data_IF_918474699876
#
_entry.id   IF_918474699876
#
_cell.length_a   1.000
_cell.length_b   1.000
_cell.length_c   1.000
_cell.angle_alpha   90.00
_cell.angle_beta   90.00
_cell.angle_gamma   90.00
#
_symmetry.space_group_name_H-M   'P 1'
#
loop_
_entity.id
_entity.type
_entity.pdbx_description
1 polymer ?
#
# COMPACT_ATOMS: atom_id res chain seq x y z
N UNK A 1 -9.32 7.95 30.10
CA UNK A 1 -9.00 8.10 28.63
C UNK A 1 -7.67 8.95 28.94
N UNK A 2 -6.23 8.30 28.27
CA UNK A 2 -5.65 9.47 28.44
C UNK A 2 -4.96 9.93 27.20
N UNK A 3 -5.15 10.94 27.06
CA UNK A 3 -4.34 11.87 25.72
C UNK A 3 -3.43 11.74 25.85
N UNK A 4 -2.35 11.06 26.52
CA UNK A 4 -1.04 11.03 26.45
C UNK A 4 0.15 12.67 25.80
N UNK A 5 -0.77 13.93 26.55
CA UNK A 5 -0.60 15.10 25.87
C UNK A 5 -1.37 15.85 24.65
N UNK A 6 -2.08 14.86 24.13
CA UNK A 6 -2.70 15.59 22.84
C UNK A 6 -3.42 16.47 23.62
N UNK A 7 -4.25 17.53 22.96
CA UNK A 7 -5.07 18.63 23.15
C UNK A 7 -6.11 18.08 22.62
N UNK A 8 -6.44 17.42 21.19
CA UNK A 8 -7.83 16.83 20.20
C UNK A 8 -6.73 15.53 19.81
N UNK A 9 -8.01 14.41 20.16
CA UNK A 9 -7.48 13.14 19.59
C UNK A 9 -8.93 13.19 18.85
N UNK A 10 -8.92 12.25 17.52
CA UNK A 10 -9.95 12.15 16.56
C UNK A 10 -9.72 10.39 16.44
N UNK A 11 -10.49 9.80 16.62
CA UNK A 11 -10.84 7.67 16.32
C UNK A 11 -11.51 7.89 15.10
N UNK A 12 -11.01 6.76 14.59
CA UNK A 12 -12.44 5.90 14.03
C UNK A 12 -11.54 4.51 13.52
N UNK A 13 -13.07 3.32 13.34
CA UNK A 13 -12.73 1.79 12.90
C UNK A 13 -11.91 1.30 12.27
N UNK A 14 -11.30 1.08 12.11
CA UNK A 14 -10.35 0.21 11.21
C UNK A 14 -11.33 -0.45 9.96
N UNK A 15 -12.18 -1.16 10.57
CA UNK A 15 -13.35 -1.64 9.66
C UNK A 15 -14.16 -0.61 8.85
N UNK A 16 -14.80 0.43 9.53
CA UNK A 16 -14.92 1.51 8.55
C UNK A 16 -14.32 2.01 7.78
N UNK A 17 -12.87 2.49 7.76
CA UNK A 17 -11.89 2.85 6.97
C UNK A 17 -11.70 1.75 5.75
N UNK A 18 -11.93 0.57 6.11
CA UNK A 18 -11.65 -0.87 5.20
C UNK A 18 -12.66 -0.69 4.21
N UNK A 19 -13.99 -0.36 4.57
CA UNK A 19 -15.29 -0.71 4.06
C UNK A 19 -15.30 0.62 2.78
N UNK A 20 -14.70 2.06 3.20
CA UNK A 20 -14.55 3.08 2.61
C UNK A 20 -13.48 3.15 1.25
N UNK A 21 -12.36 1.93 1.54
CA UNK A 21 -11.14 2.04 0.93
C UNK A 21 -11.80 1.05 -0.51
N UNK A 22 -12.27 -0.28 0.16
CA UNK A 22 -12.81 -1.10 -0.34
C UNK A 22 -13.74 -0.23 -1.75
N UNK A 23 -15.10 0.32 -1.16
CA UNK A 23 -15.87 1.29 -1.86
C UNK A 23 -14.81 2.03 -3.15
N UNK A 24 -14.29 2.83 -2.53
CA UNK A 24 -12.97 3.47 -3.46
C UNK A 24 -12.55 2.58 -4.31
N UNK A 25 -11.51 1.40 -4.38
CA UNK A 25 -11.21 0.47 -5.41
C UNK A 25 -11.86 -0.06 -6.08
N UNK A 26 -13.28 -0.34 -5.69
CA UNK A 26 -14.32 -0.51 -7.00
C UNK A 26 -14.25 0.23 -8.09
N UNK A 27 -14.17 1.77 -7.45
CA UNK A 27 -14.37 2.72 -8.65
C UNK A 27 -13.09 2.91 -9.68
N UNK A 28 -12.16 2.70 -8.38
CA UNK A 28 -10.40 3.03 -9.04
C UNK A 28 -9.38 1.95 -8.54
N UNK A 29 -9.78 0.73 -9.32
CA UNK A 29 -8.98 0.07 -9.38
C UNK A 29 -7.32 0.49 -9.73
N UNK A 30 -6.28 -0.40 -8.33
CA UNK A 30 -5.22 -0.29 -8.90
C UNK A 30 -4.47 -0.93 -9.30
N UNK A 31 -3.82 -0.96 -10.63
CA UNK A 31 -3.46 -1.32 -11.59
C UNK A 31 -1.79 -0.87 -11.46
N UNK A 32 -0.77 -1.38 -11.13
CA UNK A 32 0.61 -1.64 -11.12
C UNK A 32 1.15 -2.25 -12.33
N UNK A 33 2.31 -1.07 -13.18
CA UNK A 33 3.13 -1.94 -14.11
C UNK A 33 4.46 -1.50 -13.80
N UNK A 34 5.43 -1.99 -14.18
CA UNK A 34 6.63 -2.02 -13.50
C UNK A 34 7.64 -2.61 -14.47
N UNK A 35 8.78 -2.31 -15.18
CA UNK A 35 9.71 -2.76 -16.12
C UNK A 35 11.35 -2.42 -15.62
N UNK A 36 12.13 -3.07 -15.36
CA UNK A 36 13.56 -3.04 -15.25
C UNK A 36 14.39 -4.28 -15.92
N UNK A 37 15.73 -3.91 -16.55
CA UNK A 37 16.17 -4.56 -16.91
C UNK A 37 14.95 -6.05 -18.01
N UNK A 38 15.32 -6.83 -17.37
CA UNK A 38 14.68 -8.50 -17.44
C UNK A 38 13.48 -8.43 -16.78
N UNK A 39 12.89 -7.76 -15.92
CA UNK A 39 11.80 -8.10 -15.10
C UNK A 39 10.84 -7.11 -15.69
N UNK A 40 9.89 -7.42 -16.04
CA UNK A 40 8.56 -7.18 -16.42
C UNK A 40 7.10 -7.68 -14.91
N UNK A 41 6.82 -6.86 -14.37
CA UNK A 41 5.38 -6.91 -13.54
C UNK A 41 4.44 -5.96 -14.14
N UNK A 42 3.12 -7.09 -14.30
CA UNK A 42 1.96 -6.07 -14.41
C UNK A 42 0.98 -6.94 -13.53
N UNK A 43 0.39 -6.37 -12.39
CA UNK A 43 -0.50 -6.81 -11.15
C UNK A 43 -1.44 -5.80 -11.24
N UNK A 44 -3.03 -6.28 -10.77
CA UNK A 44 -3.66 -5.63 -10.39
C UNK A 44 -3.76 -6.37 -8.99
N UNK A 45 -4.31 -4.88 -7.81
CA UNK A 45 -5.15 -5.29 -6.45
C UNK A 45 -6.41 -4.77 -6.14
N UNK A 46 -7.05 -5.84 -5.49
CA UNK A 46 -8.35 -5.79 -5.25
C UNK A 46 -8.26 -5.73 -3.85
N UNK A 47 -8.92 -5.11 -3.22
CA UNK A 47 -9.27 -5.07 -1.74
C UNK A 47 -8.41 -4.80 -0.56
N UNK A 48 -7.59 -3.71 -1.11
CA UNK A 48 -6.91 -3.53 -0.22
C UNK A 48 -7.38 -3.40 1.07
N UNK A 49 -6.54 -3.54 2.43
CA UNK A 49 -7.28 -3.66 4.00
C UNK A 49 -6.65 -2.90 4.63
N UNK A 50 -6.61 -2.56 5.75
CA UNK A 50 -5.48 -2.39 7.16
C UNK A 50 -5.88 -3.68 7.60
N UNK A 51 -4.61 -4.30 8.21
CA UNK A 51 -4.67 -5.34 8.99
C UNK A 51 -3.59 -5.56 10.12
N UNK A 52 -4.20 -6.00 11.11
CA UNK A 52 -3.50 -6.17 12.67
C UNK A 52 -1.80 -6.32 12.24
N UNK A 53 -0.61 -5.83 13.21
CA UNK A 53 0.73 -6.15 12.95
C UNK A 53 1.53 -5.09 13.01
N UNK A 54 0.76 -3.91 12.62
CA UNK A 54 1.38 -2.51 12.58
C UNK A 54 1.79 -1.64 13.66
N UNK A 55 2.86 -1.00 14.21
CA UNK A 55 2.94 -0.08 15.63
C UNK A 55 3.42 1.72 14.94
N UNK A 56 2.32 1.97 15.95
CA UNK A 56 2.67 3.51 15.99
C UNK A 56 2.05 3.95 15.19
N UNK A 57 3.21 4.89 14.30
CA UNK A 57 2.89 5.43 12.55
C UNK A 57 3.03 4.28 11.76
N UNK A 58 3.44 2.61 12.08
CA UNK A 58 3.68 2.12 10.62
C UNK A 58 2.37 1.43 10.77
N UNK A 59 1.98 0.95 9.77
CA UNK A 59 0.60 0.50 9.88
C UNK A 59 0.45 -0.59 8.18
N UNK A 60 0.02 -1.82 8.66
CA UNK A 60 -0.14 -3.08 7.63
C UNK A 60 -1.16 -2.99 6.66
N UNK A 61 -0.78 -3.06 5.51
CA UNK A 61 -1.76 -2.90 4.44
C UNK A 61 -1.92 -4.36 3.64
N UNK A 62 -2.60 -5.15 3.66
CA UNK A 62 -3.09 -6.08 2.96
C UNK A 62 -3.48 -6.14 1.45
N UNK A 63 -2.41 -6.61 0.35
CA UNK A 63 -2.93 -6.32 -0.93
C UNK A 63 -2.93 -7.42 -1.83
N UNK A 64 -4.24 -7.82 -1.65
CA UNK A 64 -4.44 -9.22 -2.58
C UNK A 64 -4.30 -8.93 -3.93
N UNK A 65 -3.54 -9.69 -4.98
CA UNK A 65 -2.95 -9.81 -6.45
C UNK A 65 -4.69 -9.87 -7.17
N UNK A 66 -5.53 -9.49 -7.10
CA UNK A 66 -6.60 -9.93 -7.82
C UNK A 66 -6.01 -10.72 -9.26
N UNK A 67 -5.45 -10.18 -9.99
CA UNK A 67 -4.54 -10.64 -11.61
C UNK A 67 -3.52 -10.15 -11.68
N UNK A 68 -2.42 -10.74 -11.96
CA UNK A 68 -1.08 -10.27 -12.35
C UNK A 68 -0.39 -11.28 -12.89
N UNK A 69 0.76 -10.91 -13.87
CA UNK A 69 1.72 -11.62 -14.39
C UNK A 69 3.22 -10.87 -14.04
N UNK A 70 4.23 -11.76 -13.47
CA UNK A 70 5.51 -11.67 -13.70
C UNK A 70 6.72 -12.15 -14.19
N UNK A 71 7.11 -11.67 -15.04
CA UNK A 71 8.09 -12.12 -16.25
C UNK A 71 9.56 -11.88 -15.89
N UNK A 72 10.43 -13.17 -16.01
CA UNK A 72 11.92 -12.73 -15.80
C UNK A 72 12.89 -12.97 -17.07
N UNK A 73 12.83 -12.52 -17.83
CA UNK A 73 13.58 -12.86 -19.17
C UNK A 73 12.59 -13.64 -19.79
N UNK A 74 12.89 -14.67 -20.71
CA UNK A 74 11.94 -15.76 -21.13
C UNK A 74 10.97 -16.39 -20.52
N UNK A 75 11.03 -16.28 -19.02
CA UNK A 75 9.78 -17.37 -18.14
C UNK A 75 9.31 -16.35 -17.24
N UNK A 76 7.92 -16.63 -17.96
CA UNK A 76 6.95 -15.90 -17.43
C UNK A 76 5.75 -16.69 -16.30
N UNK A 77 5.17 -16.05 -15.34
CA UNK A 77 4.56 -16.94 -14.54
C UNK A 77 3.16 -15.79 -13.98
N UNK A 78 1.77 -16.70 -13.66
CA UNK A 78 0.85 -15.38 -13.47
C UNK A 78 1.32 -15.98 -11.60
N UNK A 79 0.26 -14.58 -10.98
CA UNK A 79 0.61 -14.32 -9.69
C UNK A 79 -0.99 -14.03 -8.85
N UNK A 80 -1.63 -14.30 -9.62
CA UNK A 80 -3.24 -14.25 -9.40
C UNK A 80 -3.76 -14.97 -8.20
N UNK A 81 -4.33 -14.22 -7.12
CA UNK A 81 -4.41 -14.82 -6.06
C UNK A 81 -3.54 -14.27 -5.13
N UNK A 82 -2.51 -14.14 -5.20
CA UNK A 82 -0.81 -13.24 -4.15
C UNK A 82 -1.43 -12.54 -3.42
N UNK A 83 -0.96 -12.86 -2.27
CA UNK A 83 -1.64 -11.79 -0.82
C UNK A 83 -0.04 -11.60 -0.26
N UNK A 84 0.01 -10.13 -0.34
CA UNK A 84 1.05 -8.98 -0.10
C UNK A 84 0.77 -8.45 1.08
N UNK A 85 2.02 -8.46 1.92
CA UNK A 85 1.47 -7.44 3.18
C UNK A 85 2.34 -6.48 3.12
N UNK A 86 2.19 -5.49 3.20
CA UNK A 86 2.91 -4.52 2.91
C UNK A 86 2.78 -3.19 4.07
N UNK A 87 4.28 -2.66 5.03
CA UNK A 87 4.70 -2.22 6.04
C UNK A 87 4.41 -0.48 5.68
N UNK A 88 3.90 0.36 6.06
CA UNK A 88 3.86 1.90 5.13
C UNK A 88 3.77 2.54 6.31
N UNK A 89 3.98 4.12 6.10
CA UNK A 89 3.67 5.17 6.94
C UNK A 89 2.00 5.92 5.77
N UNK A 90 1.71 6.91 6.97
CA UNK A 90 0.89 7.80 5.90
C UNK A 90 1.23 9.21 6.35
N UNK A 91 1.42 10.04 5.60
CA UNK A 91 1.42 11.42 5.50
C UNK A 91 0.50 12.69 5.32
N UNK A 92 0.27 13.84 5.60
CA UNK A 92 -0.50 14.83 5.60
C UNK A 92 0.20 15.43 4.56
N UNK A 93 -0.64 15.73 3.42
CA UNK A 93 -0.29 16.08 1.54
C UNK A 93 -1.09 17.74 1.76
N UNK A 94 -0.64 18.52 1.81
CA UNK A 94 -1.41 19.83 1.29
C UNK A 94 -2.36 19.13 -0.35
N UNK A 95 -3.67 19.96 0.40
CA UNK A 95 -4.25 19.62 -0.42
C UNK A 95 -4.62 21.00 -1.95
N UNK A 96 -3.95 19.93 -3.03
CA UNK A 96 -4.19 20.90 -4.85
C UNK A 96 -4.95 21.57 -4.92
N UNK A 97 -6.38 21.74 -4.10
CA UNK A 97 -7.11 22.44 -4.73
C UNK A 97 -7.47 23.43 -3.21
N UNK A 98 -7.43 23.23 -2.01
CA UNK A 98 -7.60 24.24 -1.07
C UNK A 98 -6.74 24.32 -0.13
N UNK A 99 -5.56 25.38 -0.19
CA UNK A 99 -4.52 25.59 0.72
C UNK A 99 -4.81 25.68 2.36
N UNK A 100 -5.96 25.62 2.45
CA UNK A 100 -5.57 25.81 4.19
C UNK A 100 -6.58 24.04 4.62
N UNK A 101 -6.34 22.92 3.50
CA UNK A 101 -6.66 21.54 3.93
C UNK A 101 -5.33 20.58 4.02
N UNK A 102 -5.40 19.67 4.56
CA UNK A 102 -4.66 18.40 4.08
C UNK A 102 -5.14 17.37 4.28
N UNK A 103 -4.66 16.64 3.55
CA UNK A 103 -5.21 15.31 3.24
C UNK A 103 -4.23 14.33 3.59
N UNK A 104 -4.95 13.37 4.65
CA UNK A 104 -3.96 12.40 5.32
C UNK A 104 -4.22 11.32 3.97
N UNK A 105 -2.85 10.58 3.43
CA UNK A 105 -2.96 9.84 2.26
C UNK A 105 -1.87 8.84 2.48
N UNK A 106 -1.88 7.79 1.67
CA UNK A 106 -0.31 6.69 2.05
C UNK A 106 0.86 7.60 1.64
N UNK A 107 1.74 6.96 2.40
CA UNK A 107 3.22 8.03 2.47
C UNK A 107 4.31 6.93 1.55
N UNK A 108 4.43 6.64 0.15
CA UNK A 108 5.15 5.80 -0.71
C UNK A 108 6.51 6.80 -1.03
N UNK A 109 7.94 6.88 -0.26
CA UNK A 109 8.92 7.56 -0.93
C UNK A 109 10.19 6.77 -1.23
N UNK A 110 10.57 5.85 -0.62
CA UNK A 110 11.63 4.64 -0.34
C UNK A 110 11.14 3.55 -0.10
N UNK A 111 11.88 2.67 -0.61
CA UNK A 111 12.02 1.49 -0.13
C UNK A 111 12.54 1.30 0.81
N UNK A 112 11.65 0.50 1.87
CA UNK A 112 12.37 0.31 3.45
C UNK A 112 13.48 -1.01 3.56
N UNK A 113 14.00 -0.64 4.32
CA UNK A 113 14.88 -1.93 4.48
C UNK A 113 15.05 -2.77 5.23
N UNK A 114 13.83 -3.07 6.18
CA UNK A 114 13.66 -4.23 6.80
C UNK A 114 11.64 -3.53 7.08
N UNK A 115 11.28 -4.73 7.86
CA UNK A 115 10.02 -4.39 8.78
C UNK A 115 10.62 -3.59 9.82
N UNK A 116 9.37 -2.66 10.44
CA UNK A 116 9.51 -1.29 11.14
C UNK A 116 10.81 -0.26 11.11
N UNK A 117 10.94 -0.13 9.47
CA UNK A 117 11.62 0.78 8.93
C UNK A 117 10.73 1.49 9.29
N UNK A 118 11.52 3.36 10.12
CA UNK A 118 10.63 4.26 10.39
C UNK A 118 11.01 5.78 9.71
N UNK A 119 11.82 4.97 8.49
CA UNK A 119 12.61 6.31 7.35
C UNK A 119 11.02 6.60 6.88
N UNK A 120 11.23 8.26 6.66
CA UNK A 120 9.84 8.88 6.16
C UNK A 120 9.73 8.00 5.05
N UNK A 121 8.27 7.85 4.98
CA UNK A 121 7.99 7.17 2.98
C UNK A 121 8.39 6.11 3.14
N UNK A 122 9.03 5.17 4.21
CA UNK A 122 9.28 3.82 3.42
C UNK A 122 8.35 2.97 3.76
N UNK A 123 8.44 2.08 2.30
CA UNK A 123 7.62 0.75 2.33
C UNK A 123 8.08 -0.51 2.65
N UNK A 124 7.79 -0.89 3.09
CA UNK A 124 8.69 -2.34 3.50
C UNK A 124 7.79 -3.45 3.31
N UNK A 125 8.22 -4.80 2.76
CA UNK A 125 7.18 -6.10 2.14
C UNK A 125 7.54 -6.99 3.76
N UNK A 126 5.96 -6.78 4.50
CA UNK A 126 6.19 -7.90 5.16
C UNK A 126 5.90 -9.35 5.06
N UNK A 127 5.45 -9.40 4.13
CA UNK A 127 5.42 -10.82 4.04
C UNK A 127 4.49 -11.04 2.65
N UNK A 128 5.01 -11.89 1.45
CA UNK A 128 4.21 -12.35 0.14
C UNK A 128 3.91 -14.10 0.68
N UNK A 129 2.67 -14.20 0.25
CA UNK A 129 2.06 -15.60 0.33
C UNK A 129 1.36 -16.00 -1.00
N UNK A 130 1.90 -17.25 -1.98
CA UNK A 130 1.54 -17.41 -3.12
C UNK A 130 0.00 -17.80 -3.27
N UNK A 131 -0.49 -17.34 -3.91
CA UNK A 131 -2.18 -17.52 -4.49
C UNK A 131 -2.37 -19.37 -4.44
N UNK A 132 -3.65 -19.87 -4.51
CA UNK A 132 -3.56 -21.06 -4.41
C UNK A 132 -3.13 -21.35 -6.47
N UNK A 133 -1.95 -21.92 -6.87
CA UNK A 133 -1.71 -22.61 -7.77
C UNK A 133 -0.68 -22.03 -8.68
N UNK A 134 -0.49 -20.80 -7.76
CA UNK A 134 0.68 -20.24 -7.97
C UNK A 134 2.21 -20.89 -8.06
N UNK A 135 3.06 -20.67 -8.15
CA UNK A 135 4.31 -21.13 -8.44
C UNK A 135 4.83 -20.55 -7.32
N UNK A 136 5.96 -21.22 -6.32
CA UNK A 136 6.40 -20.62 -5.10
C UNK A 136 7.36 -19.63 -5.53
N UNK A 137 7.98 -19.66 -6.72
CA UNK A 137 9.22 -19.09 -7.33
C UNK A 137 8.95 -17.99 -8.20
N UNK A 138 7.52 -17.64 -8.18
CA UNK A 138 6.63 -16.83 -8.88
C UNK A 138 6.35 -15.72 -8.04
N UNK A 139 5.78 -16.45 -6.74
CA UNK A 139 5.56 -15.58 -5.33
C UNK A 139 7.01 -15.01 -4.87
N UNK A 140 8.19 -15.99 -4.92
CA UNK A 140 9.52 -15.16 -4.64
C UNK A 140 9.95 -14.18 -5.53
N UNK A 141 9.92 -14.30 -6.77
CA UNK A 141 10.38 -13.00 -7.98
C UNK A 141 9.21 -12.43 -7.78
N UNK A 142 8.13 -11.86 -7.51
CA UNK A 142 7.62 -11.15 -7.18
C UNK A 142 7.65 -9.92 -6.30
N UNK A 143 8.13 -11.02 -4.72
CA UNK A 143 8.31 -10.46 -3.92
C UNK A 143 9.31 -9.10 -3.37
N UNK A 144 10.67 -9.68 -4.37
CA UNK A 144 11.83 -8.75 -4.65
C UNK A 144 11.33 -7.56 -5.37
N UNK A 145 10.32 -7.65 -5.72
CA UNK A 145 9.68 -6.48 -7.00
C UNK A 145 8.53 -5.68 -6.51
N UNK A 146 7.97 -5.78 -6.00
CA UNK A 146 6.57 -5.63 -5.17
C UNK A 146 6.58 -4.23 -4.85
N UNK A 147 7.72 -3.58 -3.94
CA UNK A 147 7.44 -2.42 -3.22
C UNK A 147 8.63 -1.82 -4.44
N UNK A 148 9.11 -1.68 -5.35
CA UNK A 148 9.59 -1.04 -6.63
C UNK A 148 8.63 -1.01 -7.18
N UNK A 149 7.55 -1.71 -7.75
CA UNK A 149 6.15 -1.83 -8.24
C UNK A 149 5.26 -0.43 -7.76
N UNK A 150 5.28 -0.70 -6.13
CA UNK A 150 4.31 0.56 -5.57
C UNK A 150 4.86 1.45 -5.73
N UNK A 151 6.17 2.02 -5.61
CA UNK A 151 7.15 3.44 -5.44
C UNK A 151 7.03 3.83 -6.66
N UNK A 152 6.78 2.90 -7.83
CA UNK A 152 6.61 3.18 -9.18
C UNK A 152 5.45 4.07 -9.98
N UNK A 153 4.71 3.09 -9.26
CA UNK A 153 2.96 3.74 -9.44
C UNK A 153 2.15 4.21 -7.68
N UNK A 154 3.21 4.80 -7.42
CA UNK A 154 2.44 5.39 -6.05
C UNK A 154 1.42 6.82 -6.51
N UNK A 155 1.08 6.88 -7.07
CA UNK A 155 0.14 7.53 -8.22
C UNK A 155 -1.34 7.28 -7.93
N UNK A 156 -1.48 5.78 -8.22
CA UNK A 156 -2.45 4.95 -8.50
C UNK A 156 -3.10 4.77 -7.01
N UNK A 157 -2.33 4.99 -5.77
CA UNK A 157 -2.31 5.11 -4.59
C UNK A 157 -3.02 6.44 -3.80
N UNK A 158 -4.06 7.02 -4.14
CA UNK A 158 -4.33 7.79 -3.73
C UNK A 158 -5.55 8.18 -3.03
N UNK A 159 -5.87 6.99 -2.48
CA UNK A 159 -6.77 7.10 -1.26
C UNK A 159 -6.73 8.06 -0.38
N UNK A 160 -7.71 9.43 0.25
CA UNK A 160 -7.35 10.28 1.24
C UNK A 160 -8.50 9.61 2.53
N UNK A 161 -7.08 9.32 3.49
CA UNK A 161 -7.89 8.64 4.87
C UNK A 161 -9.31 9.33 5.94
N UNK A 162 -8.42 10.90 5.67
CA UNK A 162 -8.87 11.84 6.90
C UNK A 162 -7.99 13.10 6.11
N UNK A 163 -9.23 13.61 5.75
CA UNK A 163 -8.72 15.65 5.36
C UNK A 163 -8.85 16.25 7.24
N UNK A 164 -7.64 17.09 7.38
CA UNK A 164 -7.88 18.46 8.21
C UNK A 164 -8.36 19.67 7.76
N UNK A 165 -8.73 20.38 8.12
CA UNK A 165 -9.26 21.50 7.77
C UNK A 165 -8.28 22.50 9.13
N UNK A 166 -7.11 23.37 8.16
CA UNK A 166 -6.06 23.98 9.24
C UNK A 166 -6.97 25.68 9.48
N UNK A 167 -8.23 26.06 8.77
CA UNK A 167 -8.61 27.62 9.43
C UNK A 167 -10.20 26.92 9.99
N UNK A 168 -10.80 27.72 10.94
CA UNK A 168 -11.81 27.50 11.35
C UNK A 168 -13.14 27.95 10.12
#
# INVERSE_FOLDING_TARGET
MNTYGWDLVFVTRGDVVNRSLAEHLQKTPVSVSYTEDNVSVAARFSSIQIVAGGGGKLIYFEMPVETGTISLGDRKWKIDGTEVIVELQLAFIDNADLSHVQDLRFHLAVAGKQVGDTTDGAVTLVKCLPGKGVDSSAASAFSQHVVDCLLANRDQLAYVFAAINLQP
#
